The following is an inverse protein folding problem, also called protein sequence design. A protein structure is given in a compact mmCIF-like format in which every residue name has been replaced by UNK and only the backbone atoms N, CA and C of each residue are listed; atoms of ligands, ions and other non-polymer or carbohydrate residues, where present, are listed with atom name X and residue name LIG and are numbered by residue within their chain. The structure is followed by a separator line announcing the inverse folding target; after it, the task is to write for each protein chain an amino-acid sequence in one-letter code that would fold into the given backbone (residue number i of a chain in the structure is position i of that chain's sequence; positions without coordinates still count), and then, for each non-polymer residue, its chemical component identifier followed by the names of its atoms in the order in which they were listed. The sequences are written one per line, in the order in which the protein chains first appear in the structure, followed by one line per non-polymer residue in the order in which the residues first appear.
data_IF_479476169683
#
_entry.id   IF_479476169683
#
_cell.length_a   1.000
_cell.length_b   1.000
_cell.length_c   1.000
_cell.angle_alpha   90.00
_cell.angle_beta   90.00
_cell.angle_gamma   90.00
#
_symmetry.space_group_name_H-M   'P 1'
#
loop_
_entity.id
_entity.type
_entity.pdbx_description
1 polymer ?
#
# COMPACT_ATOMS: atom_id res chain seq x y z
N UNK A 1 8.63 -13.24 -34.85
CA UNK A 1 9.85 -13.21 -33.73
C UNK A 1 8.60 -12.15 -33.00
N UNK A 2 7.64 -12.15 -32.02
CA UNK A 2 6.56 -11.67 -31.33
C UNK A 2 7.40 -10.49 -30.95
N UNK A 3 6.72 -9.55 -31.16
CA UNK A 3 7.39 -8.28 -30.43
C UNK A 3 6.11 -8.41 -28.85
N UNK A 4 7.11 -7.74 -27.68
CA UNK A 4 6.51 -8.17 -26.03
C UNK A 4 5.59 -7.07 -26.32
N UNK A 5 5.83 -6.13 -26.36
CA UNK A 5 5.19 -4.88 -26.66
C UNK A 5 3.68 -4.48 -26.83
N UNK A 6 3.28 -5.67 -27.98
CA UNK A 6 2.34 -5.75 -28.88
C UNK A 6 1.27 -7.15 -29.24
N UNK A 7 2.11 -8.05 -28.22
CA UNK A 7 1.74 -9.27 -28.89
C UNK A 7 0.01 -9.76 -29.16
N UNK A 8 -0.95 -8.73 -28.47
CA UNK A 8 -2.35 -9.37 -29.30
C UNK A 8 -2.41 -8.53 -30.37
N UNK A 9 -1.85 -7.10 -30.57
CA UNK A 9 -2.18 -6.81 -32.08
C UNK A 9 -2.17 -7.27 -32.94
N UNK A 10 -0.20 -7.63 -32.87
CA UNK A 10 0.67 -8.31 -33.87
C UNK A 10 0.66 -9.79 -34.26
N UNK A 11 -0.25 -10.12 -33.50
CA UNK A 11 -0.84 -11.83 -32.95
C UNK A 11 -2.72 -11.29 -34.31
N UNK A 12 -2.95 -11.12 -34.39
CA UNK A 12 -4.49 -10.11 -35.41
C UNK A 12 -3.88 -9.59 -36.66
N UNK A 13 -2.90 -8.91 -36.64
CA UNK A 13 -1.77 -8.88 -37.82
C UNK A 13 -1.34 -10.08 -38.60
N UNK A 14 -0.89 -11.14 -37.89
CA UNK A 14 -0.34 -12.30 -38.09
C UNK A 14 -1.72 -13.14 -38.99
N UNK A 15 -2.72 -13.13 -38.67
CA UNK A 15 -3.79 -13.25 -39.38
C UNK A 15 -4.74 -12.51 -40.14
N UNK A 16 -4.29 -11.52 -40.82
CA UNK A 16 -4.44 -10.75 -41.96
C UNK A 16 -5.81 -9.85 -41.13
N UNK A 17 -5.86 -9.37 -40.39
CA UNK A 17 -7.68 -8.43 -39.77
C UNK A 17 -6.29 -7.03 -38.91
N UNK A 18 -6.07 -6.13 -39.79
CA UNK A 18 -5.46 -5.06 -39.95
C UNK A 18 -6.86 -3.79 -39.01
N UNK A 19 -7.66 -4.43 -39.52
CA UNK A 19 -8.98 -3.84 -38.74
C UNK A 19 -8.88 -3.62 -37.15
N UNK A 20 -8.95 -5.03 -37.37
CA UNK A 20 -8.53 -5.55 -35.38
C UNK A 20 -7.77 -5.36 -34.41
N UNK A 21 -6.57 -4.98 -35.23
CA UNK A 21 -5.50 -4.04 -34.73
C UNK A 21 -5.78 -3.22 -34.64
N UNK A 22 -6.02 -2.38 -35.08
CA UNK A 22 -6.08 -0.76 -34.80
C UNK A 22 -7.60 -0.26 -33.20
N UNK A 23 -8.41 -0.86 -33.74
CA UNK A 23 -9.32 -1.29 -32.83
C UNK A 23 -8.88 -1.65 -31.11
N UNK A 24 -7.60 -2.47 -31.41
CA UNK A 24 -7.15 -3.09 -29.65
C UNK A 24 -6.41 -2.45 -29.27
N UNK A 25 -5.40 -1.69 -30.43
CA UNK A 25 -4.34 -0.64 -30.08
C UNK A 25 -4.96 0.65 -29.29
N UNK A 26 -5.75 1.16 -29.90
CA UNK A 26 -6.83 2.06 -29.24
C UNK A 26 -7.41 1.53 -27.65
N UNK A 27 -8.16 0.63 -27.48
CA UNK A 27 -8.60 0.39 -26.34
C UNK A 27 -7.31 -0.25 -25.33
N UNK A 28 -5.94 -0.46 -26.17
CA UNK A 28 -5.11 -1.03 -25.42
C UNK A 28 -4.51 0.61 -24.20
N UNK A 29 -4.11 1.45 -24.97
CA UNK A 29 -3.76 2.92 -24.83
C UNK A 29 -5.17 3.49 -23.90
N UNK A 30 -6.20 3.68 -24.35
CA UNK A 30 -7.37 3.94 -23.01
C UNK A 30 -7.52 2.98 -22.31
N UNK A 31 -7.10 1.94 -22.19
CA UNK A 31 -7.22 0.88 -20.75
C UNK A 31 -6.34 1.49 -19.88
N UNK A 32 -4.84 1.45 -20.19
CA UNK A 32 -3.90 1.76 -19.87
C UNK A 32 -3.66 3.14 -18.99
N UNK A 33 -4.43 3.67 -20.27
CA UNK A 33 -4.20 5.24 -19.47
C UNK A 33 -5.36 5.75 -18.02
N UNK A 34 -5.93 4.70 -18.22
CA UNK A 34 -7.46 4.63 -17.25
C UNK A 34 -6.64 3.95 -15.93
N UNK A 35 -6.31 2.72 -16.34
CA UNK A 35 -5.15 2.28 -15.14
C UNK A 35 -4.28 3.38 -14.47
N UNK A 36 -3.19 3.82 -15.06
CA UNK A 36 -2.83 4.95 -14.47
C UNK A 36 -3.17 6.00 -13.80
N UNK A 37 -4.59 6.71 -14.40
CA UNK A 37 -5.31 7.48 -13.67
C UNK A 37 -5.35 7.04 -12.07
N UNK A 38 -5.92 5.76 -12.16
CA UNK A 38 -6.77 5.26 -10.94
C UNK A 38 -5.58 4.67 -9.88
N UNK A 39 -3.87 4.56 -10.44
CA UNK A 39 -2.95 4.48 -9.94
C UNK A 39 -2.53 5.60 -9.16
N UNK A 40 -2.06 7.11 -9.91
CA UNK A 40 -1.90 7.91 -9.43
C UNK A 40 -2.58 8.41 -8.26
N UNK A 41 -4.24 8.47 -8.37
CA UNK A 41 -5.06 8.69 -7.29
C UNK A 41 -4.86 8.43 -5.76
N UNK A 42 -4.70 6.81 -6.56
CA UNK A 42 -4.66 6.09 -5.40
C UNK A 42 -3.47 6.03 -3.97
N UNK A 43 -2.20 6.56 -4.86
CA UNK A 43 -0.97 6.51 -3.45
C UNK A 43 -0.82 8.16 -3.25
N UNK A 44 -1.18 9.21 -3.44
CA UNK A 44 -1.92 9.91 -2.40
C UNK A 44 -2.29 9.94 -1.45
N UNK A 45 -3.49 9.25 -1.50
CA UNK A 45 -4.38 8.95 0.01
C UNK A 45 -3.69 7.79 0.31
N UNK A 46 -3.10 7.13 0.42
CA UNK A 46 -2.46 6.15 1.49
C UNK A 46 -1.29 7.14 2.06
N UNK A 47 -0.68 7.85 1.36
CA UNK A 47 0.52 9.40 2.03
C UNK A 47 -0.59 9.88 3.03
N UNK A 48 -2.07 10.33 2.84
CA UNK A 48 -2.72 11.15 3.26
C UNK A 48 -3.19 10.62 4.50
N UNK A 49 -3.40 8.81 4.53
CA UNK A 49 -3.93 8.08 5.73
C UNK A 49 -2.58 7.85 6.68
N UNK A 50 -1.72 7.73 5.97
CA UNK A 50 -0.15 7.43 7.07
C UNK A 50 0.11 9.46 7.71
N UNK A 51 -0.19 10.44 7.13
CA UNK A 51 0.15 11.37 7.51
C UNK A 51 -1.17 11.90 8.77
N UNK A 52 -2.11 11.32 8.65
CA UNK A 52 -3.02 11.05 9.37
C UNK A 52 -2.69 10.62 10.70
N UNK A 53 -2.16 8.81 10.66
CA UNK A 53 -1.57 8.19 11.71
C UNK A 53 -0.11 8.70 12.60
N UNK A 54 0.26 10.10 11.87
CA UNK A 54 1.31 10.60 11.77
C UNK A 54 3.14 9.83 12.03
N UNK A 55 2.60 8.74 10.70
CA UNK A 55 3.67 8.20 10.42
C UNK A 55 4.98 8.90 9.23
N UNK A 56 4.38 9.93 8.89
CA UNK A 56 4.96 11.06 7.71
C UNK A 56 4.68 12.44 7.87
N UNK A 57 5.60 13.32 7.50
CA UNK A 57 5.26 14.09 8.13
C UNK A 57 4.13 15.51 7.85
N UNK A 58 3.39 15.26 8.78
CA UNK A 58 2.22 16.09 9.09
C UNK A 58 2.00 17.72 8.00
N UNK A 59 2.94 18.00 8.08
CA UNK A 59 3.25 20.01 7.85
C UNK A 59 3.17 19.81 6.08
N UNK A 60 3.77 18.52 5.52
CA UNK A 60 3.66 18.50 4.15
C UNK A 60 2.58 17.46 3.31
N UNK A 61 2.26 16.76 4.29
CA UNK A 61 1.48 16.13 3.67
C UNK A 61 0.19 15.52 4.06
N UNK A 62 -0.51 16.43 4.97
CA UNK A 62 -1.55 16.70 5.49
C UNK A 62 -2.05 18.19 4.90
N UNK A 63 -1.46 19.19 4.41
CA UNK A 63 -2.02 19.84 3.76
C UNK A 63 -3.23 19.76 2.58
N UNK A 64 -3.79 19.74 2.66
CA UNK A 64 -5.32 19.30 2.09
C UNK A 64 -5.98 20.77 1.35
N UNK A 65 -5.68 21.04 0.30
CA UNK A 65 -6.67 22.08 -0.82
C UNK A 65 -8.01 22.03 0.33
N UNK A 66 -8.38 23.60 0.26
CA UNK A 66 -9.52 24.11 0.67
C UNK A 66 -10.71 23.42 0.14
N UNK A 67 -10.73 23.89 -1.08
CA UNK A 67 -12.06 23.59 -2.21
C UNK A 67 -11.96 21.58 -2.38
N UNK A 68 -11.08 21.21 -2.76
CA UNK A 68 -10.28 19.84 -3.73
C UNK A 68 -10.51 18.87 -2.43
N UNK A 69 -10.20 19.00 -1.27
CA UNK A 69 -10.09 18.21 -0.29
C UNK A 69 -9.15 16.88 -0.89
N UNK A 70 -8.14 17.43 -1.64
CA UNK A 70 -6.93 16.70 -1.96
C UNK A 70 -5.76 16.89 -1.86
N UNK A 71 -4.92 16.13 -1.49
CA UNK A 71 -3.05 16.22 -1.02
C UNK A 71 -2.84 16.36 -2.15
N UNK A 72 -2.67 17.98 -2.93
CA UNK A 72 -2.30 18.50 -4.08
C UNK A 72 -0.75 18.35 -4.17
N UNK A 73 -0.08 18.26 -2.98
CA UNK A 73 1.80 18.59 -3.03
C UNK A 73 2.05 17.03 -3.05
N UNK A 74 1.45 16.36 -2.58
CA UNK A 74 1.90 14.34 -2.34
C UNK A 74 1.16 14.22 -3.52
N UNK A 75 0.43 14.66 -4.50
CA UNK A 75 0.16 14.31 -6.20
C UNK A 75 0.97 15.00 -6.98
N UNK A 76 1.42 15.60 -6.46
CA UNK A 76 2.87 16.05 -7.57
C UNK A 76 3.84 15.78 -7.37
N UNK A 77 4.10 15.46 -5.76
CA UNK A 77 5.64 14.76 -5.76
C UNK A 77 5.86 12.98 -5.92
N UNK A 78 4.57 12.34 -6.01
CA UNK A 78 4.54 11.06 -6.32
C UNK A 78 4.71 11.25 -7.95
N UNK A 79 3.95 11.92 -8.78
CA UNK A 79 4.13 11.94 -9.53
C UNK A 79 5.61 12.72 -10.38
N UNK A 80 6.19 13.32 -9.93
CA UNK A 80 7.65 13.50 -10.75
C UNK A 80 8.27 12.47 -10.32
N UNK A 81 7.91 12.20 -8.69
CA UNK A 81 9.06 10.80 -8.41
C UNK A 81 8.36 9.40 -9.46
N UNK A 82 7.17 9.13 -10.45
CA UNK A 82 7.37 8.06 -10.75
C UNK A 82 7.39 8.30 -12.31
N UNK A 83 7.51 9.92 -12.96
CA UNK A 83 7.79 10.31 -14.02
C UNK A 83 9.35 10.04 -14.21
N UNK A 84 10.32 10.65 -13.21
CA UNK A 84 11.70 9.87 -12.46
C UNK A 84 11.92 8.62 -13.05
N UNK A 85 11.48 7.63 -11.85
CA UNK A 85 11.39 6.59 -12.30
C UNK A 85 11.42 5.44 -13.56
N UNK A 86 9.89 5.86 -13.88
CA UNK A 86 9.67 5.23 -15.41
C UNK A 86 10.81 6.15 -16.46
N UNK A 87 11.54 6.98 -16.42
CA UNK A 87 12.50 7.52 -17.61
C UNK A 87 13.87 6.86 -16.98
N UNK A 88 13.96 6.41 -15.87
CA UNK A 88 15.01 5.64 -15.65
C UNK A 88 15.72 4.17 -15.75
N UNK A 89 14.17 3.28 -15.08
CA UNK A 89 14.61 2.12 -14.65
C UNK A 89 13.63 1.19 -15.95
N UNK A 90 14.10 0.38 -16.38
CA UNK A 90 13.68 -0.72 -17.24
C UNK A 90 12.07 -1.04 -16.83
N UNK A 91 11.41 -1.15 -17.20
CA UNK A 91 10.37 -1.74 -17.18
C UNK A 91 9.93 -3.39 -16.43
N UNK A 92 10.84 -4.43 -16.83
CA UNK A 92 10.98 -5.50 -16.36
C UNK A 92 11.36 -4.89 -14.54
N UNK A 93 12.58 -4.21 -14.54
CA UNK A 93 12.59 -4.18 -12.94
C UNK A 93 11.25 -3.76 -12.48
N UNK A 94 10.86 -3.30 -12.78
CA UNK A 94 9.71 -2.07 -12.05
C UNK A 94 8.25 -2.94 -12.17
N UNK A 95 8.20 -4.29 -12.90
CA UNK A 95 7.41 -5.27 -13.36
C UNK A 95 7.62 -6.15 -11.93
N UNK A 96 9.07 -6.60 -11.69
CA UNK A 96 9.51 -7.54 -11.03
C UNK A 96 9.56 -7.17 -9.74
N UNK A 97 9.25 -5.77 -9.25
CA UNK A 97 9.36 -5.12 -7.78
C UNK A 97 7.75 -5.05 -7.67
N UNK A 98 7.32 -4.36 -8.28
CA UNK A 98 5.45 -4.34 -7.88
C UNK A 98 4.68 -6.02 -7.84
N UNK A 99 5.25 -6.95 -8.71
CA UNK A 99 4.73 -8.50 -8.47
C UNK A 99 4.85 -8.86 -7.24
N UNK A 100 6.33 -8.45 -6.48
CA UNK A 100 6.85 -8.97 -5.26
C UNK A 100 6.17 -8.42 -4.16
N UNK A 101 5.59 -7.13 -4.23
CA UNK A 101 5.10 -5.87 -3.47
C UNK A 101 3.38 -6.41 -3.11
N UNK A 102 2.86 -6.70 -4.43
CA UNK A 102 1.28 -6.81 -4.84
C UNK A 102 1.22 -8.37 -3.94
N UNK A 103 2.05 -9.16 -4.06
CA UNK A 103 1.74 -10.68 -3.22
C UNK A 103 1.85 -10.18 -1.77
N UNK A 104 3.10 -9.66 -1.62
CA UNK A 104 3.16 -9.62 0.13
C UNK A 104 2.67 -8.72 1.06
N UNK A 105 2.08 -7.74 0.05
CA UNK A 105 0.70 -7.01 0.37
C UNK A 105 -0.82 -7.78 0.46
N UNK A 106 -1.10 -8.82 -0.05
CA UNK A 106 -1.52 -9.94 -0.08
C UNK A 106 -1.83 -10.78 0.72
N UNK A 107 -0.32 -10.94 0.97
CA UNK A 107 -0.35 -12.07 1.69
C UNK A 107 -0.28 -11.57 3.77
N UNK A 108 0.05 -10.09 3.58
CA UNK A 108 -0.25 -9.24 4.59
C UNK A 108 -1.90 -9.11 4.90
N UNK A 109 -2.77 -8.77 3.86
CA UNK A 109 -3.67 -8.63 4.05
C UNK A 109 -4.77 -9.93 4.53
N UNK A 110 -4.49 -11.14 3.87
CA UNK A 110 -5.17 -12.29 4.37
C UNK A 110 -4.70 -12.49 5.52
N UNK A 111 -3.26 -12.42 6.08
CA UNK A 111 -3.04 -12.57 7.74
C UNK A 111 -3.76 -11.91 8.37
N UNK A 112 -3.85 -10.80 8.28
CA UNK A 112 -4.85 -9.68 8.64
C UNK A 112 -6.11 -10.12 9.01
N UNK A 113 -6.74 -10.43 8.03
CA UNK A 113 -8.22 -11.11 8.23
C UNK A 113 -8.18 -12.24 9.21
N UNK A 114 -7.38 -13.00 9.50
CA UNK A 114 -7.01 -14.22 9.92
C UNK A 114 -7.22 -13.13 11.56
N UNK A 115 -6.05 -12.57 11.84
CA UNK A 115 -6.05 -11.89 13.65
C UNK A 115 -7.32 -11.13 13.58
N UNK A 116 -7.82 -10.09 12.53
CA UNK A 116 -8.93 -8.85 12.80
C UNK A 116 -10.09 -10.19 13.65
N UNK A 117 -10.50 -11.37 13.09
CA UNK A 117 -11.17 -12.05 13.58
C UNK A 117 -10.59 -12.98 15.21
N UNK A 118 -9.67 -12.82 15.35
CA UNK A 118 -9.28 -13.32 16.92
C UNK A 118 -9.60 -12.22 18.05
N UNK A 119 -9.03 -11.29 17.28
CA UNK A 119 -8.96 -9.52 18.27
C UNK A 119 -9.99 -9.33 18.72
N UNK A 120 -11.04 -9.01 17.76
CA UNK A 120 -12.42 -8.71 17.60
C UNK A 120 -13.40 -9.10 17.01
N UNK A 121 -13.72 -10.48 17.49
CA UNK A 121 -15.24 -11.02 17.12
C UNK A 121 -16.18 -10.83 16.83
N UNK A 122 -16.72 -9.65 17.95
CA UNK A 122 -18.18 -9.04 18.08
C UNK A 122 -18.52 -7.79 16.97
N UNK A 123 -16.88 -7.50 16.17
CA UNK A 123 -17.39 -6.30 15.24
C UNK A 123 -18.33 -6.95 14.47
N UNK A 124 -19.16 -5.39 13.88
CA UNK A 124 -19.94 -5.49 13.18
C UNK A 124 -19.71 -5.82 11.71
N UNK A 125 -19.90 -6.56 10.95
CA UNK A 125 -19.15 -6.61 9.28
C UNK A 125 -20.22 -7.32 8.99
N UNK A 126 -20.27 -5.89 7.59
CA UNK A 126 -21.15 -5.68 6.44
C UNK A 126 -21.02 -7.39 5.29
N UNK A 127 -19.58 -7.36 5.15
CA UNK A 127 -19.35 -8.58 4.66
C UNK A 127 -18.69 -9.52 5.45
N UNK A 128 -18.79 -10.80 5.35
CA UNK A 128 -18.21 -11.65 6.34
C UNK A 128 -17.59 -12.26 4.82
N UNK A 129 -16.29 -12.76 4.89
CA UNK A 129 -15.76 -14.08 3.83
C UNK A 129 -16.24 -15.02 4.38
N UNK A 130 -17.05 -16.14 3.41
CA UNK A 130 -17.02 -17.54 3.62
C UNK A 130 -15.69 -18.28 4.00
N UNK A 131 -16.61 -19.79 4.88
CA UNK A 131 -15.04 -20.45 4.65
C UNK A 131 -13.90 -20.17 5.33
N UNK A 132 -13.69 -19.37 6.13
CA UNK A 132 -13.03 -18.54 7.45
C UNK A 132 -12.48 -19.92 8.59
N UNK A 133 -11.09 -20.21 8.71
CA UNK A 133 -9.95 -19.29 8.35
C UNK A 133 -9.32 -20.19 6.60
N UNK A 134 -10.26 -21.07 5.75
CA UNK A 134 -9.73 -22.14 4.96
C UNK A 134 -9.36 -20.70 3.89
N UNK A 135 -10.33 -20.02 3.46
CA UNK A 135 -10.15 -19.05 1.81
C UNK A 135 -8.93 -18.17 2.32
N UNK A 136 -8.49 -17.60 3.58
CA UNK A 136 -7.25 -16.63 4.10
C UNK A 136 -5.82 -17.44 4.21
N UNK A 137 -6.17 -18.46 4.46
CA UNK A 137 -5.31 -19.65 4.28
C UNK A 137 -4.48 -20.18 3.36
N UNK A 138 -5.70 -20.67 2.08
CA UNK A 138 -5.23 -21.05 0.80
C UNK A 138 -5.01 -19.61 0.26
N UNK A 139 -5.26 -18.43 0.13
CA UNK A 139 -4.90 -16.86 -0.21
C UNK A 139 -3.46 -17.13 0.03
N UNK A 140 -2.99 -17.21 1.51
CA UNK A 140 -1.75 -17.26 1.48
C UNK A 140 -0.55 -18.00 1.17
N UNK A 141 -1.19 -19.63 1.32
CA UNK A 141 -0.10 -20.52 0.73
C UNK A 141 -0.16 -20.05 -1.40
N UNK A 142 -1.09 -19.97 -1.99
CA UNK A 142 -1.26 -19.24 -3.77
C UNK A 142 0.09 -18.41 -3.17
N UNK A 143 -0.56 -17.38 -2.55
CA UNK A 143 0.59 -16.17 -2.99
C UNK A 143 1.96 -16.30 -2.75
N UNK A 144 2.35 -17.26 -1.24
CA UNK A 144 3.54 -17.38 -1.29
C UNK A 144 4.33 -18.48 -1.85
N UNK A 145 3.39 -19.72 -2.90
CA UNK A 145 3.53 -20.14 -3.84
C UNK A 145 4.27 -19.41 -5.34
N UNK A 146 3.40 -18.49 -5.11
CA UNK A 146 3.58 -17.36 -6.28
C UNK A 146 5.25 -16.87 -6.27
N UNK A 147 5.33 -16.07 -4.88
CA UNK A 147 6.39 -15.77 -4.71
C UNK A 147 7.64 -16.53 -4.30
N UNK A 148 7.59 -17.85 -4.11
CA UNK A 148 8.84 -18.59 -4.54
C UNK A 148 8.79 -19.32 -5.82
N UNK A 149 8.17 -19.11 -6.89
CA UNK A 149 8.33 -19.68 -8.06
C UNK A 149 8.79 -18.04 -9.04
N UNK A 150 9.21 -16.89 -8.33
CA UNK A 150 9.88 -15.77 -8.75
C UNK A 150 11.70 -15.93 -8.37
N UNK A 151 12.19 -15.57 -9.38
CA UNK A 151 13.62 -15.46 -9.27
C UNK A 151 13.96 -14.95 -7.75
N UNK A 152 14.90 -15.81 -6.67
CA UNK A 152 15.53 -14.98 -5.65
C UNK A 152 16.07 -13.82 -5.68
N UNK A 153 16.70 -13.11 -6.97
CA UNK A 153 16.85 -11.41 -7.00
C UNK A 153 15.73 -10.65 -6.47
N UNK A 154 14.44 -11.06 -6.32
CA UNK A 154 13.43 -10.35 -6.59
C UNK A 154 13.14 -9.99 -4.53
N UNK A 155 13.53 -11.23 -3.97
CA UNK A 155 13.50 -11.31 -2.72
C UNK A 155 14.79 -10.43 -2.14
N UNK A 156 15.72 -9.97 -2.72
CA UNK A 156 16.65 -9.13 -1.96
C UNK A 156 16.20 -7.67 -2.58
N UNK A 157 15.57 -7.59 -3.78
CA UNK A 157 14.22 -6.25 -3.86
C UNK A 157 13.28 -5.82 -2.61
N UNK A 158 12.62 -7.05 -2.46
CA UNK A 158 11.88 -6.91 -1.31
C UNK A 158 12.49 -6.20 0.53
N UNK A 159 13.67 -7.35 0.91
CA UNK A 159 14.23 -7.04 1.66
C UNK A 159 14.90 -5.22 1.39
N UNK A 160 15.32 -5.14 0.66
CA UNK A 160 15.71 -3.63 0.29
C UNK A 160 15.04 -2.01 0.46
N UNK A 161 13.87 -3.20 -0.41
CA UNK A 161 12.67 -1.79 -0.06
C UNK A 161 12.48 -1.56 1.78
N UNK A 162 11.97 -2.97 2.13
CA UNK A 162 11.70 -2.82 3.74
C UNK A 162 12.47 -2.30 4.40
N UNK A 163 14.27 -2.15 4.62
CA UNK A 163 15.19 -1.77 4.93
C UNK A 163 14.70 -0.65 4.84
N UNK A 164 14.25 -0.22 3.65
CA UNK A 164 14.49 1.46 3.36
C UNK A 164 13.28 2.36 4.61
N UNK A 165 12.47 1.46 3.69
CA UNK A 165 11.08 1.67 4.64
C UNK A 165 10.66 1.99 6.26
N UNK A 166 11.80 0.75 6.82
CA UNK A 166 12.18 0.66 8.04
C UNK A 166 13.21 1.77 8.64
N UNK A 167 13.80 2.33 7.98
CA UNK A 167 15.08 3.10 8.60
C UNK A 167 14.34 4.86 8.46
N UNK A 168 13.61 4.59 7.35
CA UNK A 168 12.55 6.17 7.43
C UNK A 168 11.59 5.99 8.51
N UNK A 169 11.19 4.97 8.99
CA UNK A 169 10.15 4.52 10.23
C UNK A 169 10.76 4.95 11.00
N UNK A 170 11.74 4.59 11.74
CA UNK A 170 13.09 4.61 12.80
C UNK A 170 13.28 6.04 12.84
N UNK A 171 13.61 6.58 11.80
CA UNK A 171 14.32 7.77 11.78
C UNK A 171 12.90 8.87 12.31
N UNK A 172 11.77 8.83 11.21
CA UNK A 172 10.90 9.66 11.45
C UNK A 172 9.54 9.42 12.59
N UNK A 173 9.20 8.03 11.73
CA UNK A 173 7.72 7.82 12.64
C UNK A 173 7.58 7.21 13.86
N UNK A 174 8.84 6.55 14.74
CA UNK A 174 9.23 6.17 16.57
C UNK A 174 8.49 8.25 17.03
N UNK A 175 9.15 8.86 16.62
CA UNK A 175 9.14 9.71 17.31
C UNK A 175 7.87 11.08 17.34
N UNK A 176 7.03 10.99 16.23
CA UNK A 176 6.34 11.41 15.99
C UNK A 176 4.59 10.43 16.07
N UNK A 177 4.17 9.13 16.89
CA UNK A 177 3.48 8.09 15.94
C UNK A 177 2.31 8.86 17.02
N UNK A 178 0.91 9.49 16.81
CA UNK A 178 -0.01 9.73 17.48
C UNK A 178 -0.73 8.81 18.41
N UNK A 179 -0.47 7.51 18.15
CA UNK A 179 -1.66 6.47 18.98
C UNK A 179 -0.54 6.52 20.17
N UNK A 180 0.51 7.11 20.11
CA UNK A 180 1.13 7.14 21.74
C UNK A 180 1.54 8.02 22.51
N UNK A 181 1.03 8.52 21.57
CA UNK A 181 0.23 10.72 22.36
C UNK A 181 -0.99 10.65 22.81
N UNK A 182 -2.06 10.00 22.01
CA UNK A 182 -3.38 10.10 22.24
C UNK A 182 -3.30 8.89 23.95
N UNK A 183 -3.33 7.70 23.56
CA UNK A 183 -2.97 6.96 24.73
C UNK A 183 -2.75 7.24 25.97
N UNK A 184 -1.33 8.15 25.55
CA UNK A 184 -0.59 9.08 26.59
C UNK A 184 -1.79 10.57 27.42
N UNK A 185 -2.60 11.09 26.55
CA UNK A 185 -3.66 11.73 26.79
C UNK A 185 -4.42 11.08 27.54
N UNK A 186 -5.10 10.10 26.65
CA UNK A 186 -6.06 9.07 27.52
C UNK A 186 -5.91 8.60 29.01
N UNK A 187 -4.49 7.95 28.91
CA UNK A 187 -3.89 7.49 30.39
C UNK A 187 -4.15 8.61 31.53
N UNK A 188 -3.56 10.00 30.71
CA UNK A 188 -3.15 11.73 31.83
C UNK A 188 -4.99 11.89 32.26
N UNK A 189 -5.50 11.37 31.45
CA UNK A 189 -7.35 12.39 31.11
C UNK A 189 -8.24 10.78 32.02
N UNK A 190 -8.11 9.76 32.12
CA UNK A 190 -8.82 8.73 32.71
C UNK A 190 -8.16 7.56 33.56
N UNK A 191 -6.82 8.17 33.98
CA UNK A 191 -6.50 7.55 35.49
C UNK A 191 -6.07 5.93 35.40
N UNK A 192 -6.24 5.24 33.29
CA UNK A 192 -6.17 3.93 33.43
C UNK A 192 -4.96 3.69 32.63
N UNK A 193 -4.55 2.60 32.85
CA UNK A 193 -3.76 1.73 31.61
C UNK A 193 -3.80 1.23 30.66
N UNK A 194 -3.26 0.48 29.79
CA UNK A 194 -3.88 0.05 28.32
C UNK A 194 -4.52 -1.24 28.76
N UNK A 195 -4.13 -1.81 30.13
CA UNK A 195 -4.71 -2.79 30.39
C UNK A 195 -6.07 -3.09 31.34
N UNK A 196 -6.41 -1.78 31.40
CA UNK A 196 -7.42 -1.26 32.40
C UNK A 196 -7.54 -1.58 33.94
N UNK A 197 -5.92 -1.03 34.23
CA UNK A 197 -5.14 -0.93 35.47
C UNK A 197 -5.41 0.80 35.84
N UNK A 198 -6.00 0.89 37.27
CA UNK A 198 -5.32 2.25 37.62
C UNK A 198 -3.76 2.59 37.96
N UNK A 199 -3.97 3.91 37.18
CA UNK A 199 -2.31 4.50 37.67
C UNK A 199 -2.19 5.03 39.01
N UNK A 200 -0.88 4.73 39.55
CA UNK A 200 -0.61 5.05 40.53
C UNK A 200 -1.16 6.27 40.92
N UNK A 201 -1.43 7.03 41.92
CA UNK A 201 -1.63 8.89 42.41
C UNK A 201 0.00 9.46 41.74
N UNK A 202 -0.22 10.28 40.85
CA UNK A 202 0.77 11.24 41.05
C UNK A 202 1.05 12.42 42.30
N UNK A 203 2.01 11.99 42.72
CA UNK A 203 2.18 12.72 43.62
C UNK A 203 2.65 13.89 43.42
N UNK A 204 2.03 14.99 43.78
CA UNK A 204 1.45 16.59 43.52
C UNK A 204 2.94 17.09 43.03
N UNK A 205 3.76 17.87 42.18
CA UNK A 205 4.47 18.45 42.15
C UNK A 205 4.28 19.77 43.15
N UNK A 206 4.90 19.69 43.91
CA UNK A 206 4.77 21.03 45.05
C UNK A 206 5.93 21.66 44.84
N UNK A 207 5.72 23.08 44.02
CA UNK A 207 6.39 24.59 44.22
C UNK A 207 5.60 24.96 42.96
#
# INVERSE_FOLDING_TARGET
KIDVNAGVSKAFASVGLEWAEVIIAIAGVAGITSVLLVMMLSAPRVFLAMARDGLVPRKFFSDVHPVFQTPWKSTILVGVFVCFLAGLLPIDALLHLTNIGTLFAFVIVCAAVLIMRRIDPTAHRPFKCPLVPVIPLAGIALCLMLMFSLPAENWFRLLGWLVFGLVIYFAYGIHHSILGKELRELMRAGGVTPAGTPLPPQKGDGR
#
